data_IF_493322325670
#
_entry.id   IF_493322325670
#
_cell.length_a   1.000
_cell.length_b   1.000
_cell.length_c   1.000
_cell.angle_alpha   90.00
_cell.angle_beta   90.00
_cell.angle_gamma   90.00
#
_symmetry.space_group_name_H-M   'P 1'
#
loop_
_entity.id
_entity.type
_entity.pdbx_description
1 polymer ?
#
# COMPACT_ATOMS: atom_id res chain seq x y z
N UNK A 1 39.39 51.47 -17.89
CA UNK A 1 39.07 50.12 -17.09
C UNK A 1 40.38 49.27 -18.07
N UNK A 2 41.10 49.10 -17.23
CA UNK A 2 42.30 47.96 -17.66
C UNK A 2 41.89 46.81 -18.59
N UNK A 3 42.30 46.51 -19.40
CA UNK A 3 42.15 45.11 -19.83
C UNK A 3 42.07 43.76 -18.78
N UNK A 4 43.32 43.98 -17.67
CA UNK A 4 43.18 43.03 -16.57
C UNK A 4 42.07 42.95 -15.44
N UNK A 5 41.30 44.42 -15.28
CA UNK A 5 39.83 44.50 -14.61
C UNK A 5 38.68 43.95 -15.33
N UNK A 6 38.80 43.96 -16.70
CA UNK A 6 37.62 43.04 -18.06
C UNK A 6 38.08 41.45 -17.39
N UNK A 7 39.28 40.95 -17.42
CA UNK A 7 39.24 39.54 -16.90
C UNK A 7 39.20 39.02 -16.18
N UNK A 8 39.46 40.02 -15.04
CA UNK A 8 38.86 39.48 -13.65
C UNK A 8 37.35 39.63 -13.34
N UNK A 9 36.83 40.25 -13.74
CA UNK A 9 35.33 40.39 -14.18
C UNK A 9 34.54 39.41 -14.73
N UNK A 10 35.43 39.00 -15.82
CA UNK A 10 34.45 37.71 -16.24
C UNK A 10 34.62 36.62 -15.61
N UNK A 11 35.92 36.12 -14.87
CA UNK A 11 36.48 34.91 -14.19
C UNK A 11 35.38 34.77 -13.07
N UNK A 12 35.35 36.07 -12.16
CA UNK A 12 34.21 36.03 -11.44
C UNK A 12 32.60 35.79 -12.07
N UNK A 13 32.29 36.41 -12.94
CA UNK A 13 30.84 36.29 -13.45
C UNK A 13 30.85 34.32 -13.66
N UNK A 14 31.84 33.81 -14.09
CA UNK A 14 31.72 32.66 -14.90
C UNK A 14 31.91 32.07 -13.17
N UNK A 15 32.73 32.21 -12.39
CA UNK A 15 32.38 31.51 -10.66
C UNK A 15 31.33 31.59 -10.25
N UNK A 16 30.88 32.70 -10.72
CA UNK A 16 29.42 32.90 -9.93
C UNK A 16 28.37 31.94 -10.76
N UNK A 17 28.24 31.78 -11.72
CA UNK A 17 27.16 31.36 -12.43
C UNK A 17 27.46 30.02 -12.58
N UNK A 18 28.63 29.16 -12.26
CA UNK A 18 28.92 28.07 -11.85
C UNK A 18 28.13 27.09 -10.77
N UNK A 19 28.40 28.38 -9.95
CA UNK A 19 28.10 28.05 -8.36
C UNK A 19 26.81 28.39 -8.50
N UNK A 20 25.83 29.08 -9.22
CA UNK A 20 24.50 29.25 -9.19
C UNK A 20 24.13 28.11 -9.98
N UNK A 21 24.72 27.35 -11.07
CA UNK A 21 23.89 25.94 -11.83
C UNK A 21 24.60 25.33 -10.54
N UNK A 22 25.47 24.92 -9.76
CA UNK A 22 25.73 23.67 -8.74
C UNK A 22 24.16 23.81 -7.66
N UNK A 23 23.94 25.28 -6.74
CA UNK A 23 22.87 25.20 -6.75
C UNK A 23 21.41 24.96 -6.83
N UNK A 24 21.38 24.95 -8.54
CA UNK A 24 20.06 24.70 -9.31
C UNK A 24 20.16 23.01 -9.06
N UNK A 25 20.89 22.65 -9.23
CA UNK A 25 20.92 20.89 -9.54
C UNK A 25 20.73 20.37 -7.98
N UNK A 26 21.42 20.41 -7.12
CA UNK A 26 21.17 20.36 -5.59
C UNK A 26 19.67 20.68 -5.31
N UNK A 27 19.04 21.77 -5.54
CA UNK A 27 17.59 21.94 -5.78
C UNK A 27 16.75 21.10 -6.38
N UNK A 28 17.05 20.71 -7.64
CA UNK A 28 16.33 19.70 -8.48
C UNK A 28 16.40 18.41 -7.65
N UNK A 29 17.57 17.83 -7.64
CA UNK A 29 17.57 16.88 -6.65
C UNK A 29 16.92 16.99 -5.52
N UNK A 30 16.28 17.58 -4.63
CA UNK A 30 15.98 18.07 -3.54
C UNK A 30 14.65 17.80 -3.80
N UNK A 31 13.86 18.64 -5.07
CA UNK A 31 12.36 18.27 -5.25
C UNK A 31 11.94 17.57 -5.72
N UNK A 32 12.69 16.38 -6.43
CA UNK A 32 12.94 15.40 -7.16
C UNK A 32 12.22 14.02 -5.68
N UNK A 33 13.33 14.40 -4.50
CA UNK A 33 13.37 13.55 -3.74
C UNK A 33 12.03 13.65 -2.39
N UNK A 34 11.65 15.22 -2.42
CA UNK A 34 10.38 15.57 -1.62
C UNK A 34 9.36 14.93 -2.71
N UNK A 35 8.71 15.15 -3.84
CA UNK A 35 8.03 14.55 -4.38
C UNK A 35 8.09 12.79 -4.45
N UNK A 36 8.94 12.18 -4.42
CA UNK A 36 9.03 10.67 -4.08
C UNK A 36 8.68 10.83 -2.71
N UNK A 37 8.99 11.60 -1.77
CA UNK A 37 8.42 10.87 0.02
C UNK A 37 6.94 11.60 0.03
N UNK A 38 6.46 12.90 -1.12
CA UNK A 38 5.01 12.82 -0.74
C UNK A 38 3.95 11.62 -1.54
N UNK A 39 4.66 11.10 -2.72
CA UNK A 39 4.05 10.45 -2.86
C UNK A 39 3.88 8.80 -2.42
N UNK A 40 5.02 8.54 -1.60
CA UNK A 40 5.16 7.70 -0.62
C UNK A 40 3.99 8.03 0.22
N UNK A 41 4.23 8.85 1.28
CA UNK A 41 3.23 9.21 2.52
C UNK A 41 1.85 8.85 2.14
N UNK A 42 1.31 9.86 0.41
CA UNK A 42 -0.03 9.31 0.08
C UNK A 42 -0.61 7.81 -0.40
N UNK A 43 0.42 6.83 -0.95
CA UNK A 43 0.18 5.47 -0.75
C UNK A 43 -0.05 5.16 0.63
N UNK A 44 1.11 4.88 1.44
CA UNK A 44 0.71 4.83 2.71
C UNK A 44 -0.29 5.56 3.60
N UNK A 45 -0.87 6.56 3.14
CA UNK A 45 -1.90 6.88 4.02
C UNK A 45 -3.02 5.92 3.32
N UNK A 46 -3.56 5.96 2.21
CA UNK A 46 -4.27 5.33 1.06
C UNK A 46 -4.36 3.75 2.04
N UNK A 47 -3.48 3.05 1.68
CA UNK A 47 -3.10 1.50 2.47
C UNK A 47 -3.81 1.78 3.73
N UNK A 48 -3.34 2.67 4.50
CA UNK A 48 -3.94 2.55 5.83
C UNK A 48 -4.97 2.50 5.62
N UNK A 49 -5.93 3.35 5.17
CA UNK A 49 -7.73 3.62 4.96
C UNK A 49 -7.94 2.17 4.49
N UNK A 50 -7.74 1.95 3.51
CA UNK A 50 -7.74 1.02 2.77
C UNK A 50 -8.47 -0.18 4.00
N UNK A 51 -7.42 -0.35 4.77
CA UNK A 51 -6.78 -1.60 5.70
C UNK A 51 -7.71 -1.21 6.66
N UNK A 52 -8.25 0.10 7.07
CA UNK A 52 -9.55 0.56 8.31
C UNK A 52 -10.63 0.23 8.23
N UNK A 53 -11.69 0.93 6.77
CA UNK A 53 -12.30 0.89 5.96
C UNK A 53 -12.60 -1.27 6.17
N UNK A 54 -11.73 -2.01 5.61
CA UNK A 54 -11.99 -3.94 5.30
C UNK A 54 -12.30 -4.01 7.16
N UNK A 55 -11.32 -3.88 7.89
CA UNK A 55 -11.57 -4.09 9.16
C UNK A 55 -12.59 -3.28 9.71
N UNK A 56 -12.98 -2.29 9.56
CA UNK A 56 -14.69 -1.78 9.98
C UNK A 56 -16.02 -2.49 9.56
N UNK A 57 -15.60 -2.90 8.36
CA UNK A 57 -16.69 -3.73 7.29
C UNK A 57 -16.98 -4.99 7.65
N UNK A 58 -15.66 -5.64 8.20
CA UNK A 58 -15.32 -7.06 8.53
C UNK A 58 -16.24 -6.98 9.76
N UNK A 59 -15.70 -6.35 10.32
CA UNK A 59 -16.18 -6.57 11.68
C UNK A 59 -18.03 -6.61 12.76
N UNK A 60 -18.28 -5.54 12.00
CA UNK A 60 -19.86 -4.92 11.45
C UNK A 60 -20.32 -6.56 10.68
N UNK A 61 -19.90 -6.90 9.95
CA UNK A 61 -20.29 -8.49 9.18
C UNK A 61 -20.43 -9.38 10.77
N UNK A 62 -18.81 -9.81 11.04
CA UNK A 62 -19.16 -11.01 11.74
C UNK A 62 -19.89 -10.25 13.35
N UNK A 63 -20.09 -8.73 13.60
CA UNK A 63 -21.52 -8.49 14.87
C UNK A 63 -22.78 -9.37 14.08
N UNK A 64 -23.13 -9.01 12.38
CA UNK A 64 -24.43 -9.17 12.45
C UNK A 64 -24.44 -11.27 11.95
N UNK A 65 -23.42 -11.82 11.79
CA UNK A 65 -23.54 -13.01 11.72
C UNK A 65 -23.55 -13.88 12.88
N UNK A 66 -23.37 -13.68 13.94
CA UNK A 66 -23.60 -13.72 15.16
C UNK A 66 -24.79 -13.31 15.92
N UNK A 67 -25.46 -12.22 15.26
CA UNK A 67 -27.20 -12.12 15.60
C UNK A 67 -27.83 -12.95 14.99
N UNK A 68 -27.71 -13.17 13.44
CA UNK A 68 -28.17 -14.13 12.55
C UNK A 68 -27.35 -15.07 11.65
N UNK A 69 -26.96 -16.13 12.21
CA UNK A 69 -26.24 -17.42 11.72
C UNK A 69 -26.98 -17.76 10.27
N UNK A 70 -28.11 -17.76 10.05
CA UNK A 70 -28.64 -17.81 8.81
C UNK A 70 -28.00 -17.17 8.08
N UNK A 71 -27.65 -15.97 7.99
CA UNK A 71 -26.99 -14.94 7.09
C UNK A 71 -25.49 -15.64 6.80
N UNK A 72 -24.71 -16.06 7.82
CA UNK A 72 -23.50 -16.50 7.27
C UNK A 72 -23.54 -18.42 6.75
N UNK A 73 -24.67 -18.99 6.93
CA UNK A 73 -24.44 -19.94 5.84
C UNK A 73 -25.22 -19.55 4.56
N UNK A 74 -25.89 -18.42 4.42
CA UNK A 74 -26.19 -18.14 2.91
C UNK A 74 -24.71 -17.76 2.19
N UNK A 75 -24.15 -17.27 2.72
CA UNK A 75 -23.39 -16.65 1.91
C UNK A 75 -21.70 -17.67 2.39
N UNK A 76 -21.81 -18.70 3.04
CA UNK A 76 -20.70 -20.00 2.81
C UNK A 76 -20.37 -20.07 2.26
N UNK A 77 -20.98 -20.52 0.78
CA UNK A 77 -19.93 -21.11 -0.35
C UNK A 77 -19.40 -19.99 -1.13
N UNK A 78 -19.92 -18.85 -1.14
CA UNK A 78 -19.75 -17.83 -1.76
C UNK A 78 -17.86 -17.24 -1.08
N UNK A 79 -17.95 -17.62 0.15
CA UNK A 79 -16.92 -16.99 1.33
C UNK A 79 -15.41 -17.98 0.83
N UNK A 80 -16.30 -19.17 0.53
CA UNK A 80 -15.15 -20.24 0.30
C UNK A 80 -14.68 -20.19 -0.94
N UNK A 81 -14.97 -20.19 -1.94
CA UNK A 81 -14.93 -19.50 -3.12
C UNK A 81 -14.36 -18.26 -3.18
N UNK A 82 -14.48 -17.37 -2.66
CA UNK A 82 -13.40 -16.05 -2.47
C UNK A 82 -12.22 -16.17 -1.94
N UNK A 83 -11.92 -17.30 -0.34
CA UNK A 83 -10.66 -17.64 -0.10
C UNK A 83 -9.84 -18.48 -1.10
N UNK A 84 -10.61 -19.14 -2.02
CA UNK A 84 -9.87 -20.04 -2.58
C UNK A 84 -9.49 -19.39 -4.13
N UNK A 85 -9.79 -17.48 -4.43
CA UNK A 85 -9.45 -17.67 -5.71
C UNK A 85 -7.95 -16.72 -5.50
N UNK A 86 -7.29 -17.12 -4.16
CA UNK A 86 -5.96 -16.92 -4.04
C UNK A 86 -4.85 -18.42 -4.68
N UNK A 87 -3.96 -18.18 -4.36
CA UNK A 87 -3.23 -19.60 -4.99
C UNK A 87 -2.18 -19.63 -4.16
N UNK A 88 -1.67 -20.88 -4.04
CA UNK A 88 -0.27 -21.29 -3.03
C UNK A 88 -0.70 -21.27 -1.66
N UNK A 89 0.35 -21.02 -1.15
CA UNK A 89 0.19 -20.69 0.66
C UNK A 89 -1.13 -19.32 0.69
N UNK A 90 -0.89 -18.61 0.27
CA UNK A 90 -2.36 -17.39 0.41
C UNK A 90 -3.66 -17.99 0.25
N UNK A 91 -3.94 -19.14 -0.35
CA UNK A 91 -4.86 -19.86 -0.34
C UNK A 91 -5.81 -20.83 1.26
N UNK A 92 -4.37 -21.15 1.16
CA UNK A 92 -4.30 -21.97 2.31
C UNK A 92 -4.87 -21.51 3.94
N UNK A 93 -3.73 -20.39 4.03
CA UNK A 93 -3.72 -19.18 5.11
C UNK A 93 -5.26 -18.88 4.96
N UNK A 94 -6.07 -17.97 3.94
CA UNK A 94 -6.93 -17.78 3.52
C UNK A 94 -8.48 -18.85 4.29
N UNK A 95 -8.50 -20.38 3.56
CA UNK A 95 -9.03 -21.14 4.48
C UNK A 95 -8.82 -21.35 5.56
N UNK A 96 -8.12 -21.59 6.34
CA UNK A 96 -7.62 -21.54 7.56
C UNK A 96 -8.39 -20.60 8.43
N UNK A 97 -8.44 -19.69 8.66
CA UNK A 97 -8.62 -17.98 9.11
C UNK A 97 -10.44 -18.45 8.47
N UNK A 98 -11.06 -18.87 7.45
CA UNK A 98 -12.35 -19.13 6.94
C UNK A 98 -12.81 -20.12 8.27
N UNK A 99 -12.28 -21.12 8.34
CA UNK A 99 -12.87 -22.59 9.29
C UNK A 99 -12.61 -22.04 10.46
N UNK A 100 -11.83 -21.30 11.30
CA UNK A 100 -11.77 -20.59 12.51
C UNK A 100 -13.55 -19.70 12.63
N UNK A 101 -13.90 -18.79 11.40
CA UNK A 101 -15.37 -18.65 11.24
C UNK A 101 -15.98 -18.95 11.25
N UNK A 102 -16.28 -20.12 10.46
CA UNK A 102 -17.20 -20.80 10.24
C UNK A 102 -17.21 -21.99 11.70
N UNK A 103 -16.29 -22.13 12.52
CA UNK A 103 -17.06 -23.24 13.37
C UNK A 103 -16.88 -24.94 12.97
N UNK A 104 -16.19 -24.97 11.69
CA UNK A 104 -15.64 -25.92 10.98
C UNK A 104 -14.82 -26.51 11.96
N UNK A 105 -15.23 -27.61 13.22
CA UNK A 105 -14.37 -28.51 13.67
C UNK A 105 -13.81 -29.25 12.67
N UNK A 106 -12.28 -29.83 12.52
CA UNK A 106 -12.06 -30.61 11.71
C UNK A 106 -12.63 -32.10 12.08
N UNK A 107 -13.93 -32.10 11.60
CA UNK A 107 -14.43 -33.48 11.60
C UNK A 107 -13.69 -33.63 10.25
N UNK A 108 -13.38 -35.15 10.10
CA UNK A 108 -12.74 -35.88 9.01
C UNK A 108 -13.82 -35.89 7.56
N UNK A 109 -14.54 -35.36 7.65
CA UNK A 109 -15.71 -35.27 6.30
C UNK A 109 -14.56 -35.00 5.35
N UNK A 110 -14.44 -35.75 4.41
CA UNK A 110 -14.02 -35.60 3.03
C UNK A 110 -15.02 -34.92 1.97
N UNK A 111 -14.43 -33.61 2.47
CA UNK A 111 -15.42 -32.72 1.28
C UNK A 111 -15.14 -33.17 -0.10
N UNK A 112 -16.13 -33.70 -0.94
CA UNK A 112 -16.13 -34.30 -1.95
C UNK A 112 -16.87 -33.54 -2.91
N UNK A 113 -15.46 -32.57 -3.66
CA UNK A 113 -15.99 -32.11 -4.57
C UNK A 113 -16.44 -32.48 -5.90
N UNK A 114 -17.94 -33.06 -6.03
CA UNK A 114 -18.86 -33.25 -7.66
C UNK A 114 -18.86 -32.44 -8.31
#
# INVERSE_FOLDING_TARGET
>A
MSKQDIQTKLELIEKQKADQLKKLDQLKNQEKALKAQQRKKQRDLTRQQDARLKILVGAFYLRQFKKNPEMLESIKGSLISFASEATGTAKEQNLAVLKELLNIEDTNEVINFE
#
